data_IF_347572520972
#
_entry.id   IF_347572520972
#
_cell.length_a   1.000
_cell.length_b   1.000
_cell.length_c   1.000
_cell.angle_alpha   90.00
_cell.angle_beta   90.00
_cell.angle_gamma   90.00
#
_symmetry.space_group_name_H-M   'P 1'
#
loop_
_entity.id
_entity.type
_entity.pdbx_description
1 polymer ?
#
# COMPACT_ATOMS: atom_id res chain seq x y z
N UNK A 1 2.98 -5.74 -39.49
CA UNK A 1 4.34 -5.36 -39.58
C UNK A 1 5.30 -5.11 -38.02
N UNK A 2 5.38 -6.16 -38.07
CA UNK A 2 6.55 -6.02 -37.10
C UNK A 2 5.65 -6.63 -35.40
N UNK A 3 6.00 -7.94 -35.32
CA UNK A 3 6.80 -8.79 -34.81
C UNK A 3 7.33 -8.64 -33.76
N UNK A 4 7.14 -9.47 -32.38
CA UNK A 4 7.54 -10.02 -31.37
C UNK A 4 9.03 -9.92 -30.84
N UNK A 5 9.13 -10.35 -29.39
CA UNK A 5 10.48 -10.78 -28.88
C UNK A 5 10.18 -9.52 -27.15
N UNK A 6 10.10 -10.01 -26.21
CA UNK A 6 11.03 -10.54 -24.95
C UNK A 6 10.06 -11.87 -24.51
N UNK A 7 9.52 -12.66 -24.23
CA UNK A 7 11.19 -14.48 -24.03
C UNK A 7 11.65 -13.87 -23.10
N UNK A 8 11.04 -14.50 -21.91
CA UNK A 8 11.73 -15.47 -21.00
C UNK A 8 12.18 -14.95 -19.72
N UNK A 9 11.68 -15.13 -18.58
CA UNK A 9 12.48 -15.92 -16.97
C UNK A 9 11.53 -16.86 -16.61
N UNK A 10 11.94 -18.38 -17.23
CA UNK A 10 12.05 -19.07 -15.86
C UNK A 10 11.13 -19.43 -14.99
N UNK A 11 9.71 -20.53 -15.51
CA UNK A 11 10.19 -21.42 -15.27
C UNK A 11 11.26 -22.57 -13.98
N UNK A 12 10.69 -22.65 -13.10
CA UNK A 12 10.90 -23.51 -12.15
C UNK A 12 10.49 -23.89 -10.73
N UNK A 13 8.85 -23.85 -10.52
CA UNK A 13 8.50 -24.91 -9.55
C UNK A 13 7.21 -25.68 -9.67
N UNK A 14 7.31 -26.61 -10.36
CA UNK A 14 6.11 -27.51 -10.17
C UNK A 14 7.53 -29.06 -10.36
N UNK A 15 7.72 -30.01 -9.09
CA UNK A 15 7.82 -31.75 -9.12
C UNK A 15 8.39 -31.96 -7.68
N UNK A 16 7.26 -32.80 -6.96
CA UNK A 16 8.12 -33.93 -6.64
C UNK A 16 7.77 -33.48 -5.13
N UNK A 17 8.34 -34.29 -3.76
CA UNK A 17 7.63 -35.99 -4.03
C UNK A 17 6.89 -35.91 -2.46
N UNK A 18 6.40 -37.24 -2.55
CA UNK A 18 5.05 -37.53 -1.25
C UNK A 18 6.69 -38.60 -0.58
N UNK A 19 6.20 -39.53 0.02
CA UNK A 19 6.84 -40.34 1.17
C UNK A 19 7.57 -40.00 2.72
N UNK A 20 7.77 -40.13 3.70
CA UNK A 20 7.48 -41.58 4.06
C UNK A 20 7.64 -41.43 5.78
N UNK A 21 7.10 -42.16 6.58
CA UNK A 21 7.34 -42.05 7.82
C UNK A 21 8.82 -42.59 8.53
N UNK A 22 9.62 -41.53 9.09
CA UNK A 22 11.06 -42.07 9.16
C UNK A 22 10.78 -43.25 10.67
N UNK A 23 11.84 -44.33 10.22
CA UNK A 23 11.60 -45.27 11.07
C UNK A 23 12.82 -45.27 12.06
N UNK A 24 12.29 -45.29 12.89
CA UNK A 24 13.23 -45.23 14.45
C UNK A 24 14.55 -46.53 14.17
N UNK A 25 15.51 -45.85 13.75
CA UNK A 25 16.31 -46.68 14.01
C UNK A 25 17.02 -46.77 15.86
N UNK A 26 16.39 -47.57 16.69
CA UNK A 26 17.30 -47.40 18.28
C UNK A 26 18.28 -48.22 17.29
N UNK A 27 19.51 -47.13 17.88
CA UNK A 27 21.16 -47.67 18.34
C UNK A 27 20.76 -48.05 19.61
N UNK A 28 21.80 -49.38 20.02
CA UNK A 28 22.18 -49.39 21.55
C UNK A 28 23.00 -49.00 21.75
N UNK A 29 23.04 -47.93 22.73
CA UNK A 29 24.24 -46.89 22.95
C UNK A 29 25.38 -47.68 23.82
N UNK A 30 26.23 -48.02 23.76
CA UNK A 30 26.83 -48.89 24.20
C UNK A 30 28.21 -47.76 24.90
N UNK A 31 28.15 -48.41 26.72
CA UNK A 31 29.34 -47.97 27.49
C UNK A 31 28.87 -46.31 27.92
N UNK A 32 28.37 -46.24 28.71
CA UNK A 32 28.70 -45.45 29.73
C UNK A 32 29.67 -45.53 30.66
N UNK A 33 30.81 -44.78 29.75
CA UNK A 33 32.17 -44.55 30.68
C UNK A 33 32.26 -43.77 31.54
N UNK A 34 31.90 -43.24 32.88
CA UNK A 34 32.33 -42.66 33.72
C UNK A 34 33.12 -41.09 32.96
N UNK A 35 32.68 -40.30 32.40
CA UNK A 35 33.48 -38.64 31.96
C UNK A 35 33.89 -38.79 33.45
N UNK A 36 34.86 -38.47 33.82
CA UNK A 36 35.35 -37.52 35.09
C UNK A 36 35.22 -36.23 34.94
N UNK A 37 33.83 -35.69 35.37
CA UNK A 37 33.46 -34.42 35.16
C UNK A 37 34.76 -33.24 35.43
N UNK A 38 35.37 -32.87 34.72
CA UNK A 38 36.40 -32.07 35.61
C UNK A 38 35.22 -30.64 36.05
N UNK A 39 35.90 -30.47 37.16
CA UNK A 39 35.40 -29.12 38.19
C UNK A 39 35.49 -28.02 37.80
N UNK A 40 34.26 -27.36 36.84
CA UNK A 40 34.35 -26.58 36.38
C UNK A 40 34.58 -24.91 37.71
N UNK A 41 35.77 -24.24 37.49
CA UNK A 41 36.08 -23.53 37.99
C UNK A 41 35.12 -22.60 38.07
N UNK A 42 34.78 -22.16 39.37
CA UNK A 42 33.49 -21.43 39.77
C UNK A 42 34.08 -19.69 38.71
N UNK A 43 35.38 -19.04 39.03
CA UNK A 43 35.87 -18.13 38.22
C UNK A 43 35.11 -17.85 36.53
N UNK A 44 35.57 -19.33 36.02
CA UNK A 44 34.87 -19.11 34.38
C UNK A 44 33.73 -19.13 34.66
N UNK A 45 32.66 -20.12 35.79
CA UNK A 45 31.25 -19.50 35.75
C UNK A 45 30.86 -18.16 35.24
N UNK A 46 31.48 -17.21 36.31
CA UNK A 46 30.96 -15.95 36.79
C UNK A 46 31.56 -15.20 35.65
N UNK A 47 32.19 -15.40 34.69
CA UNK A 47 33.10 -14.08 33.38
C UNK A 47 32.28 -15.39 32.37
N UNK A 48 31.93 -16.00 32.26
CA UNK A 48 30.42 -16.34 31.11
C UNK A 48 28.94 -15.67 31.94
N UNK A 49 28.64 -15.71 33.12
CA UNK A 49 27.50 -15.14 33.43
C UNK A 49 27.51 -13.41 32.90
N UNK A 50 28.52 -13.21 33.48
CA UNK A 50 29.04 -11.43 32.91
C UNK A 50 28.72 -11.34 31.48
N UNK A 51 29.02 -12.32 30.65
CA UNK A 51 29.30 -12.48 29.09
C UNK A 51 27.88 -12.40 28.20
N UNK A 52 26.93 -13.14 28.99
CA UNK A 52 25.66 -13.17 28.80
C UNK A 52 24.92 -12.42 29.02
N UNK A 53 24.95 -11.41 30.30
CA UNK A 53 24.42 -10.63 31.01
C UNK A 53 24.96 -9.04 29.94
N UNK A 54 26.10 -8.89 29.31
CA UNK A 54 26.24 -7.88 28.06
C UNK A 54 25.38 -8.18 27.33
N UNK A 55 25.14 -9.08 26.26
CA UNK A 55 24.69 -10.04 25.46
C UNK A 55 22.98 -9.79 25.26
N UNK A 56 22.46 -10.16 26.57
CA UNK A 56 21.06 -9.38 27.03
C UNK A 56 20.81 -7.98 26.94
N UNK A 57 21.95 -7.53 27.36
CA UNK A 57 21.45 -6.14 27.57
C UNK A 57 21.69 -5.49 25.85
N UNK A 58 22.49 -5.57 25.57
CA UNK A 58 23.04 -5.37 23.93
C UNK A 58 21.60 -5.45 22.93
N UNK A 59 21.14 -7.54 22.95
CA UNK A 59 19.92 -7.73 22.50
C UNK A 59 18.50 -6.78 22.86
N UNK A 60 18.24 -6.73 24.29
CA UNK A 60 17.09 -5.54 24.50
C UNK A 60 17.39 -3.90 23.78
N UNK A 61 18.25 -3.47 23.92
CA UNK A 61 18.48 -2.17 23.12
C UNK A 61 18.51 -2.19 21.97
N UNK A 62 19.12 -3.36 21.14
CA UNK A 62 18.74 -3.61 19.82
C UNK A 62 17.08 -3.58 19.43
N UNK A 63 16.71 -4.37 20.40
CA UNK A 63 14.88 -4.86 20.48
C UNK A 63 14.28 -3.30 20.12
N UNK A 64 14.83 -3.04 21.10
CA UNK A 64 13.84 -1.59 21.74
C UNK A 64 14.06 -0.34 20.56
N UNK A 65 15.50 -0.45 19.32
CA UNK A 65 15.37 0.36 18.33
C UNK A 65 14.35 -0.04 17.35
N UNK A 66 14.69 -1.47 16.89
CA UNK A 66 13.91 -2.22 15.72
C UNK A 66 12.05 -2.32 16.12
N UNK A 67 11.98 -2.12 17.59
CA UNK A 67 10.34 -1.45 17.98
C UNK A 67 10.06 0.04 17.20
N UNK A 68 11.18 0.85 17.33
CA UNK A 68 11.18 1.98 17.67
C UNK A 68 10.69 2.35 15.99
N UNK A 69 11.64 1.65 15.11
CA UNK A 69 11.46 1.81 13.53
C UNK A 69 10.15 1.50 13.13
N UNK A 70 10.05 0.42 13.57
CA UNK A 70 8.21 -0.48 13.01
C UNK A 70 7.18 0.19 13.29
N UNK A 71 7.07 0.48 14.64
CA UNK A 71 6.12 1.85 14.91
C UNK A 71 6.14 2.94 14.05
N UNK A 72 7.77 3.84 13.91
CA UNK A 72 7.40 4.69 12.92
C UNK A 72 7.26 3.81 11.08
N UNK A 73 7.32 2.89 11.22
CA UNK A 73 7.85 2.40 9.25
C UNK A 73 5.75 2.26 10.00
N UNK A 74 5.35 1.87 10.31
CA UNK A 74 3.45 1.65 10.18
C UNK A 74 2.93 2.85 10.28
N UNK A 75 3.26 4.21 11.24
CA UNK A 75 3.05 5.77 10.91
C UNK A 75 2.83 6.01 9.60
N UNK A 76 4.36 5.84 8.91
CA UNK A 76 4.72 6.22 7.99
C UNK A 76 3.78 5.50 6.83
N UNK A 77 3.20 4.72 6.83
CA UNK A 77 2.12 3.50 5.72
C UNK A 77 1.18 3.90 6.42
N UNK A 78 0.41 4.43 7.72
CA UNK A 78 -0.64 4.83 7.64
C UNK A 78 -1.07 6.59 6.89
N UNK A 79 -0.09 7.42 7.11
CA UNK A 79 0.32 8.41 6.24
C UNK A 79 0.09 8.38 5.24
N UNK A 80 0.85 7.87 4.31
CA UNK A 80 0.76 7.66 3.33
C UNK A 80 -0.61 7.03 2.00
N UNK A 81 -1.22 6.00 2.91
CA UNK A 81 -2.70 5.40 2.91
C UNK A 81 -3.42 6.60 2.76
N UNK A 82 -3.62 7.64 4.24
CA UNK A 82 -4.68 8.56 4.35
C UNK A 82 -4.51 9.67 2.80
N UNK A 83 -2.89 9.83 2.61
CA UNK A 83 -3.12 10.60 1.73
C UNK A 83 -3.20 10.27 -0.25
N UNK A 84 -3.42 8.93 0.07
CA UNK A 84 -3.58 7.90 -1.58
C UNK A 84 -5.10 7.41 -1.44
N UNK A 85 -5.91 7.67 -0.15
CA UNK A 85 -7.23 7.25 -0.52
C UNK A 85 -7.74 8.60 -0.64
N UNK A 86 -9.47 8.54 -1.90
CA UNK A 86 -9.37 9.41 -2.38
C UNK A 86 -11.23 8.63 -2.57
N UNK A 87 -11.99 9.77 -1.92
CA UNK A 87 -13.56 9.17 -2.16
C UNK A 87 -14.54 10.55 -2.67
N UNK A 88 -15.55 10.65 -3.19
CA UNK A 88 -16.29 11.76 -3.62
C UNK A 88 -17.18 11.85 -2.81
N UNK A 89 -17.23 12.71 -1.90
CA UNK A 89 -18.35 13.21 -1.42
C UNK A 89 -19.48 13.49 -1.63
N UNK A 90 -19.50 14.22 -3.08
CA UNK A 90 -20.52 14.94 -4.12
C UNK A 90 -19.99 14.58 -5.40
N UNK A 91 -20.78 14.45 -6.75
CA UNK A 91 -20.66 14.76 -7.63
C UNK A 91 -19.42 15.78 -8.24
N UNK A 92 -19.30 16.85 -7.39
CA UNK A 92 -17.96 17.58 -7.95
C UNK A 92 -17.17 17.97 -6.54
N UNK A 93 -17.10 17.29 -5.63
CA UNK A 93 -16.17 17.36 -4.63
C UNK A 93 -15.18 16.18 -4.20
N UNK A 94 -14.58 16.23 -4.16
CA UNK A 94 -13.66 15.07 -3.65
C UNK A 94 -13.10 15.32 -2.39
N UNK A 95 -12.76 13.81 -1.42
CA UNK A 95 -12.37 14.02 -0.24
C UNK A 95 -11.21 13.11 0.21
N UNK A 96 -9.93 13.22 0.21
CA UNK A 96 -8.94 12.80 0.93
C UNK A 96 -8.99 11.86 2.05
N UNK A 97 -8.26 10.97 2.15
CA UNK A 97 -8.46 10.11 3.79
C UNK A 97 -7.75 11.20 5.05
N UNK A 98 -7.43 12.47 4.73
CA UNK A 98 -6.86 13.31 5.68
C UNK A 98 -8.33 14.50 5.98
N UNK A 99 -9.08 14.31 5.44
CA UNK A 99 -10.39 14.88 5.39
C UNK A 99 -9.95 16.31 4.73
N UNK A 100 -9.38 16.78 3.20
CA UNK A 100 -9.04 18.08 2.93
C UNK A 100 -10.14 17.45 1.62
N UNK A 101 -10.73 18.30 1.02
CA UNK A 101 -11.57 18.47 -0.33
C UNK A 101 -11.12 19.46 -0.84
N UNK A 102 -12.02 18.97 -2.38
CA UNK A 102 -10.66 19.45 -3.36
C UNK A 102 -12.30 19.53 -4.26
N UNK A 103 -12.63 20.80 -5.27
CA UNK A 103 -13.64 21.27 -6.10
C UNK A 103 -13.34 20.22 -7.53
N UNK A 104 -14.02 19.72 -8.01
CA UNK A 104 -13.62 19.23 -9.28
C UNK A 104 -13.86 19.97 -10.51
N UNK A 105 -15.03 21.21 -10.35
CA UNK A 105 -15.43 21.94 -11.55
C UNK A 105 -14.00 22.21 -12.18
N UNK A 106 -14.66 22.34 -13.60
CA UNK A 106 -15.81 22.01 -14.40
C UNK A 106 -16.04 20.69 -14.37
N UNK A 107 -15.24 19.57 -14.13
CA UNK A 107 -15.41 18.06 -14.06
C UNK A 107 -16.23 17.57 -12.76
N UNK A 108 -16.42 16.41 -13.30
CA UNK A 108 -17.27 15.52 -12.38
C UNK A 108 -16.65 14.79 -10.99
N UNK A 109 -16.44 14.68 -9.85
CA UNK A 109 -15.45 13.55 -9.11
C UNK A 109 -15.97 12.20 -9.59
N UNK A 110 -14.66 11.39 -10.17
CA UNK A 110 -14.91 9.51 -10.53
C UNK A 110 -14.85 8.56 -9.73
N UNK A 111 -16.30 8.64 -9.44
CA UNK A 111 -16.59 7.59 -7.74
C UNK A 111 -15.63 6.58 -7.63
N UNK A 112 -15.11 5.97 -8.87
CA UNK A 112 -14.10 4.59 -9.03
C UNK A 112 -12.65 4.91 -8.36
N UNK A 113 -12.25 5.86 -8.67
CA UNK A 113 -10.45 6.81 -8.24
C UNK A 113 -11.04 7.51 -6.98
N UNK A 114 -12.06 8.24 -6.92
CA UNK A 114 -12.41 8.96 -5.56
C UNK A 114 -12.20 10.62 -5.84
N UNK A 115 -10.90 10.56 -7.23
CA UNK A 115 -10.56 11.78 -7.50
C UNK A 115 -11.39 12.75 -8.88
N UNK A 116 -10.67 13.97 -8.54
CA UNK A 116 -11.47 14.64 -9.73
C UNK A 116 -11.00 13.97 -10.71
N UNK A 117 -11.58 13.91 -12.11
CA UNK A 117 -11.67 14.12 -13.43
C UNK A 117 -11.16 15.56 -14.01
N UNK A 118 -9.75 14.78 -15.15
CA UNK A 118 -9.31 16.08 -15.75
C UNK A 118 -9.68 15.81 -17.35
N UNK A 119 -10.71 15.10 -17.98
CA UNK A 119 -10.95 14.73 -19.09
C UNK A 119 -12.44 14.58 -19.15
N UNK A 120 -12.88 14.73 -20.26
CA UNK A 120 -14.70 13.70 -20.25
C UNK A 120 -14.43 12.89 -21.40
N UNK A 121 -15.12 11.81 -21.13
CA UNK A 121 -15.28 10.63 -22.43
C UNK A 121 -17.18 11.11 -22.12
N UNK A 122 -17.52 11.05 -21.78
CA UNK A 122 -19.01 11.22 -22.27
C UNK A 122 -19.88 12.62 -20.94
N UNK A 123 -20.49 12.90 -21.76
CA UNK A 123 -21.59 14.33 -20.44
C UNK A 123 -21.46 13.72 -19.26
N UNK A 124 -21.50 12.83 -18.88
CA UNK A 124 -22.15 12.57 -17.10
C UNK A 124 -20.30 12.80 -16.55
N UNK A 125 -19.33 13.07 -17.32
CA UNK A 125 -18.26 13.36 -16.92
C UNK A 125 -18.04 14.85 -16.13
N UNK A 126 -19.01 15.41 -17.02
CA UNK A 126 -18.98 16.83 -16.37
C UNK A 126 -19.80 17.42 -15.28
N UNK A 127 -18.89 18.61 -14.38
CA UNK A 127 -19.87 18.73 -13.35
C UNK A 127 -21.13 19.61 -13.49
N UNK A 128 -22.79 18.98 -13.08
CA UNK A 128 -23.90 19.97 -13.24
C UNK A 128 -24.00 21.42 -13.87
N UNK A 129 -24.34 21.75 -14.92
CA UNK A 129 -23.89 22.93 -15.25
C UNK A 129 -22.91 23.02 -16.37
N UNK A 130 -22.26 22.13 -16.35
CA UNK A 130 -21.52 21.79 -17.75
C UNK A 130 -21.48 21.07 -18.86
N UNK A 131 -21.25 21.56 -20.09
CA UNK A 131 -21.32 20.52 -21.60
C UNK A 131 -19.81 20.02 -21.54
N UNK A 132 -20.24 18.86 -22.25
CA UNK A 132 -18.69 17.69 -22.99
C UNK A 132 -18.59 18.52 -24.18
N UNK A 133 -17.65 19.37 -24.86
CA UNK A 133 -17.15 19.67 -25.84
C UNK A 133 -15.45 19.45 -26.07
N UNK A 134 -15.53 18.23 -27.27
CA UNK A 134 -13.84 17.90 -27.33
C UNK A 134 -13.60 16.98 -26.66
N UNK A 135 -13.88 16.52 -25.80
CA UNK A 135 -13.46 15.65 -24.70
C UNK A 135 -13.23 16.38 -23.05
N UNK A 136 -13.59 17.86 -23.17
CA UNK A 136 -13.28 18.87 -22.43
C UNK A 136 -14.83 19.15 -21.83
N UNK A 137 -14.78 19.56 -20.34
CA UNK A 137 -15.90 20.39 -20.06
C UNK A 137 -15.98 21.77 -19.83
N UNK A 138 -16.78 22.43 -20.63
CA UNK A 138 -16.59 23.73 -21.07
C UNK A 138 -18.10 24.33 -20.67
N UNK A 139 -18.48 25.86 -19.46
CA UNK A 139 -19.41 26.45 -19.24
C UNK A 139 -20.00 26.71 -20.92
N UNK A 140 -21.46 26.09 -20.35
CA UNK A 140 -22.62 26.61 -21.46
C UNK A 140 -22.51 27.88 -22.18
N UNK A 141 -22.93 28.25 -23.39
CA UNK A 141 -22.70 29.46 -23.74
C UNK A 141 -23.51 30.69 -23.02
N UNK A 142 -23.56 31.70 -22.54
CA UNK A 142 -24.46 32.57 -22.28
C UNK A 142 -25.84 32.36 -22.98
N UNK A 143 -27.11 32.68 -22.22
CA UNK A 143 -28.06 32.76 -23.17
C UNK A 143 -28.15 33.68 -24.17
N UNK A 144 -28.89 33.55 -25.39
CA UNK A 144 -28.75 34.44 -26.62
C UNK A 144 -29.76 35.85 -26.01
N UNK A 145 -29.02 37.28 -25.94
CA UNK A 145 -30.24 37.97 -25.91
C UNK A 145 -31.84 37.48 -25.58
N UNK A 146 -32.31 37.91 -25.46
CA UNK A 146 -34.04 38.03 -25.74
C UNK A 146 -34.52 38.87 -26.82
N UNK A 147 -34.06 38.35 -28.02
CA UNK A 147 -35.07 39.12 -28.99
C UNK A 147 -36.08 38.53 -29.25
N UNK A 148 -36.74 39.35 -27.93
CA UNK A 148 -38.21 39.79 -27.75
C UNK A 148 -38.61 40.86 -28.33
N UNK A 149 -37.92 41.08 -29.66
CA UNK A 149 -38.46 42.02 -30.85
C UNK A 149 -38.76 40.75 -31.97
N UNK A 150 -39.08 39.88 -31.99
CA UNK A 150 -40.48 39.30 -32.73
C UNK A 150 -41.26 40.05 -33.35
N UNK A 151 -40.90 41.01 -34.35
CA UNK A 151 -41.66 42.17 -35.16
C UNK A 151 -41.26 43.05 -34.37
N UNK A 152 -40.80 44.38 -34.41
CA UNK A 152 -40.82 45.73 -34.32
C UNK A 152 -42.02 46.46 -35.03
N UNK A 153 -43.06 45.55 -34.85
CA UNK A 153 -44.58 45.85 -34.49
C UNK A 153 -45.26 47.27 -33.65
N UNK A 154 -44.58 46.59 -32.50
CA UNK A 154 -45.17 46.73 -30.95
C UNK A 154 -44.22 47.08 -30.10
N UNK A 155 -43.40 47.89 -30.09
CA UNK A 155 -42.76 48.22 -28.90
C UNK A 155 -43.31 50.04 -28.31
#
# INVERSE_FOLDING_TARGET
>A
MRSSLILGLACALALAAGSAPAQQVVRPVQGLRPATASPVSPAAVVDRQQLLERRVMQLAKKNRALEGRVATLEAALRDMRAATEFSCATPTTSVNGRGVTDDCSPYACNYIDGRCRTTAATSNHCAPGFLMDGGRCVAPPPPAPDDDCFLDLFC
#
